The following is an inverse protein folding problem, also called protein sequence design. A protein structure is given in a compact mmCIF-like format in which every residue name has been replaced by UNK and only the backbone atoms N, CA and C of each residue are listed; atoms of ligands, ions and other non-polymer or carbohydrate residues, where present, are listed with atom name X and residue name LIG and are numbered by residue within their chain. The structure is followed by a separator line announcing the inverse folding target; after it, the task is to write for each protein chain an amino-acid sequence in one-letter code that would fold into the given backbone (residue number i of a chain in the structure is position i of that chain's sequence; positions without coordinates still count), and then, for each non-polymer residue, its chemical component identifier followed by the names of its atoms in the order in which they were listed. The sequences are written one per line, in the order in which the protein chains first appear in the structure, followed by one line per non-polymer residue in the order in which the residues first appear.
data_IF_250426632738
#
_entry.id   IF_250426632738
#
_cell.length_a   1.000
_cell.length_b   1.000
_cell.length_c   1.000
_cell.angle_alpha   90.00
_cell.angle_beta   90.00
_cell.angle_gamma   90.00
#
_symmetry.space_group_name_H-M   'P 1'
#
loop_
_entity.id
_entity.type
_entity.pdbx_description
1 polymer ?
#
# COMPACT_ATOMS: atom_id res chain seq x y z
N UNK A 1 -14.78 31.02 -32.94
CA UNK A 1 -15.68 31.07 -32.17
C UNK A 1 -15.19 32.10 -31.12
N UNK A 2 -16.57 33.12 -30.59
CA UNK A 2 -16.56 33.97 -29.32
C UNK A 2 -17.09 33.02 -28.24
N UNK A 3 -16.20 32.80 -27.47
CA UNK A 3 -15.99 32.49 -26.52
C UNK A 3 -17.08 33.35 -25.26
N UNK A 4 -18.02 33.05 -24.99
CA UNK A 4 -18.54 33.99 -23.91
C UNK A 4 -18.41 33.26 -22.31
N UNK A 5 -17.39 33.03 -21.87
CA UNK A 5 -16.95 32.35 -20.66
C UNK A 5 -15.56 33.11 -20.60
N UNK A 6 -15.34 33.42 -18.80
CA UNK A 6 -13.96 34.03 -18.78
C UNK A 6 -12.77 33.07 -18.73
N UNK A 7 -12.19 33.12 -19.41
CA UNK A 7 -10.60 32.60 -19.67
C UNK A 7 -9.64 33.26 -18.89
N UNK A 8 -8.98 32.20 -17.95
CA UNK A 8 -7.49 32.39 -17.17
C UNK A 8 -6.19 31.96 -18.02
N UNK A 9 -5.99 33.02 -18.13
CA UNK A 9 -4.56 32.56 -19.65
C UNK A 9 -3.47 32.21 -18.47
N UNK A 10 -2.52 31.17 -18.42
CA UNK A 10 -1.63 30.37 -17.33
C UNK A 10 -0.26 30.03 -18.69
N UNK A 11 0.87 30.01 -18.08
CA UNK A 11 1.78 29.51 -18.96
C UNK A 11 1.84 28.13 -18.72
N UNK A 12 1.56 27.28 -17.63
CA UNK A 12 1.59 25.89 -17.86
C UNK A 12 -0.05 25.58 -17.09
N UNK A 13 -0.85 25.03 -18.27
CA UNK A 13 -2.42 24.65 -17.89
C UNK A 13 -2.33 23.26 -16.64
N UNK A 14 -1.37 22.45 -17.48
CA UNK A 14 -1.42 20.97 -16.76
C UNK A 14 -1.08 21.53 -15.14
N UNK A 15 -0.36 22.14 -14.87
CA UNK A 15 0.82 22.64 -13.39
C UNK A 15 -1.09 22.76 -12.60
N UNK A 16 -1.38 24.41 -13.43
CA UNK A 16 -2.29 25.09 -13.03
C UNK A 16 -3.50 24.15 -12.71
N UNK A 17 -4.39 22.81 -13.50
CA UNK A 17 -5.16 21.84 -13.15
C UNK A 17 -4.85 20.81 -12.01
N UNK A 18 -3.44 20.99 -11.93
CA UNK A 18 -2.73 19.69 -10.82
C UNK A 18 -2.90 20.47 -9.22
N UNK A 19 -2.38 22.08 -9.61
CA UNK A 19 -2.77 22.78 -7.93
C UNK A 19 -4.24 23.05 -8.02
N UNK A 20 -5.08 23.50 -8.64
CA UNK A 20 -6.56 23.69 -8.49
C UNK A 20 -7.66 22.00 -7.80
N UNK A 21 -7.00 20.85 -8.34
CA UNK A 21 -7.35 19.41 -8.07
C UNK A 21 -6.68 19.59 -6.43
N UNK A 22 -5.39 19.17 -6.15
CA UNK A 22 -4.71 19.62 -4.75
C UNK A 22 -5.81 20.61 -3.74
N UNK A 23 -5.79 21.93 -4.14
CA UNK A 23 -6.58 22.79 -3.31
C UNK A 23 -7.40 22.07 -2.81
N UNK A 24 -9.08 21.76 -3.85
CA UNK A 24 -9.85 21.63 -4.09
C UNK A 24 -9.80 20.05 -2.83
N UNK A 25 -9.22 18.76 -3.32
CA UNK A 25 -8.90 17.88 -2.21
C UNK A 25 -8.64 18.02 -0.77
N UNK A 26 -7.97 19.41 -0.76
CA UNK A 26 -7.24 19.43 0.76
C UNK A 26 -8.73 20.05 1.72
N UNK A 27 -9.35 20.79 1.03
CA UNK A 27 -10.78 20.95 1.19
C UNK A 27 -11.91 19.97 2.30
N UNK A 28 -11.69 18.41 1.72
CA UNK A 28 -12.30 17.80 1.95
C UNK A 28 -12.26 16.99 3.34
N UNK A 29 -13.21 17.01 3.90
CA UNK A 29 -12.83 16.61 5.63
C UNK A 29 -11.78 15.09 5.63
N UNK A 30 -10.98 15.13 6.19
CA UNK A 30 -10.60 14.04 6.81
C UNK A 30 -10.91 13.04 7.82
N UNK A 31 -11.45 12.00 8.00
CA UNK A 31 -11.91 10.95 8.48
C UNK A 31 -11.01 11.10 9.95
N UNK A 32 -11.49 11.08 11.08
CA UNK A 32 -10.72 10.88 12.42
C UNK A 32 -11.22 9.95 13.35
N UNK A 33 -10.99 9.41 14.11
CA UNK A 33 -11.10 8.62 14.94
C UNK A 33 -11.15 6.67 14.40
N UNK A 34 -11.34 6.18 16.03
CA UNK A 34 -11.47 4.52 15.79
C UNK A 34 -12.95 4.06 16.08
N UNK A 35 -12.85 3.41 15.01
CA UNK A 35 -14.23 2.86 15.13
C UNK A 35 -14.68 1.39 16.27
N UNK A 36 -15.38 1.40 17.11
CA UNK A 36 -15.71 0.73 18.31
C UNK A 36 -15.74 -0.88 17.20
N UNK A 37 -15.98 -1.12 15.91
CA UNK A 37 -15.94 -2.22 15.78
C UNK A 37 -14.82 -2.79 14.91
N UNK A 38 -13.61 -1.87 15.12
CA UNK A 38 -12.47 -2.22 14.75
C UNK A 38 -11.79 -3.24 16.07
N UNK A 39 -10.91 -4.33 16.02
CA UNK A 39 -10.21 -5.16 16.36
C UNK A 39 -8.85 -5.14 16.73
N UNK A 40 -8.07 -4.01 17.67
CA UNK A 40 -7.10 -3.50 17.90
C UNK A 40 -6.35 -4.35 18.67
N UNK A 41 -5.21 -5.16 19.07
CA UNK A 41 -4.54 -5.34 19.59
C UNK A 41 -4.08 -4.24 20.99
N UNK A 42 -4.21 -4.73 21.88
CA UNK A 42 -3.41 -3.58 23.31
C UNK A 42 -2.03 -3.47 22.85
N UNK A 43 -0.81 -4.62 22.73
CA UNK A 43 0.62 -4.32 21.97
C UNK A 43 0.78 -3.40 20.87
N UNK A 44 -0.62 -2.83 20.06
CA UNK A 44 -0.39 -1.82 18.61
C UNK A 44 -0.25 -0.67 19.56
N UNK A 45 0.70 0.03 18.77
CA UNK A 45 0.84 1.27 18.80
C UNK A 45 0.12 2.10 17.70
N UNK A 46 -0.96 2.90 18.40
CA UNK A 46 -1.05 3.87 17.67
C UNK A 46 -0.67 5.80 17.50
N UNK A 47 -0.60 5.96 16.44
CA UNK A 47 0.19 7.35 16.40
C UNK A 47 -1.40 8.07 16.53
N UNK A 48 -1.30 9.84 16.72
CA UNK A 48 -2.35 10.72 16.83
C UNK A 48 -2.94 10.65 15.43
N UNK A 49 -4.37 11.52 15.43
CA UNK A 49 -5.55 11.79 14.72
C UNK A 49 -5.62 10.59 13.85
N UNK A 50 -5.16 9.22 13.90
CA UNK A 50 -5.95 8.32 13.14
C UNK A 50 -7.49 8.15 12.96
N UNK A 51 -7.49 7.27 11.80
CA UNK A 51 -8.98 6.88 11.33
C UNK A 51 -8.94 5.69 11.50
N UNK A 52 -9.70 4.45 11.93
CA UNK A 52 -9.51 3.25 11.62
C UNK A 52 -10.87 2.50 11.41
N UNK A 53 -11.68 2.15 10.22
CA UNK A 53 -12.84 1.86 9.72
C UNK A 53 -13.72 0.78 10.26
N UNK A 54 -14.52 0.43 10.61
CA UNK A 54 -15.34 -0.86 10.71
C UNK A 54 -14.79 -1.97 10.41
N UNK A 55 -14.63 -2.88 11.09
CA UNK A 55 -14.15 -4.68 10.64
C UNK A 55 -12.67 -4.78 10.71
N UNK A 56 -11.85 -3.67 10.56
CA UNK A 56 -10.48 -3.21 10.37
C UNK A 56 -9.87 -4.20 11.53
N UNK A 57 -9.15 -5.14 11.25
CA UNK A 57 -8.01 -6.04 12.49
C UNK A 57 -6.52 -5.09 12.72
N UNK A 58 -5.98 -5.05 13.73
CA UNK A 58 -4.69 -4.59 13.71
C UNK A 58 -4.06 -5.53 15.12
N UNK A 59 -3.06 -6.07 14.52
CA UNK A 59 -2.34 -7.47 15.28
C UNK A 59 -1.22 -6.85 16.64
N UNK A 60 -0.82 -7.82 17.08
CA UNK A 60 0.29 -7.27 17.98
C UNK A 60 1.55 -6.97 17.68
N UNK A 61 2.08 -6.02 18.41
CA UNK A 61 3.44 -4.93 17.92
C UNK A 61 3.00 -4.43 16.64
N UNK A 62 1.94 -4.12 15.70
CA UNK A 62 2.09 -3.27 14.89
C UNK A 62 2.49 -1.94 14.84
N UNK A 63 2.72 -1.42 14.69
CA UNK A 63 3.08 0.07 15.03
C UNK A 63 2.79 1.01 13.46
N UNK A 64 1.68 2.12 13.62
CA UNK A 64 0.80 2.99 12.90
C UNK A 64 1.39 4.60 13.56
N UNK A 65 1.69 4.96 12.61
CA UNK A 65 2.54 6.38 12.41
C UNK A 65 1.06 7.60 12.46
N UNK A 66 1.13 8.65 13.17
CA UNK A 66 0.30 9.78 12.99
C UNK A 66 -0.47 9.95 11.56
N UNK A 67 -1.55 10.27 11.79
CA UNK A 67 -2.49 10.96 10.44
C UNK A 67 -2.36 9.73 9.48
N UNK A 68 -2.53 8.52 9.89
CA UNK A 68 -2.83 7.14 9.16
C UNK A 68 -4.08 7.04 9.04
N UNK A 69 -4.91 7.12 7.70
CA UNK A 69 -6.54 6.79 7.27
C UNK A 69 -6.29 5.03 6.89
N UNK A 70 -6.98 4.51 7.70
CA UNK A 70 -7.15 2.73 7.33
C UNK A 70 -8.90 2.60 7.21
N UNK A 71 -8.93 2.63 5.76
CA UNK A 71 -10.58 2.46 5.70
C UNK A 71 -11.15 0.95 5.87
N UNK A 72 -12.08 1.02 6.15
CA UNK A 72 -12.98 -0.75 6.91
C UNK A 72 -12.14 -1.87 5.83
N UNK A 73 -12.75 -2.94 6.98
CA UNK A 73 -12.61 -4.53 6.44
C UNK A 73 -10.85 -4.66 6.51
N UNK A 74 -9.50 -4.09 6.70
CA UNK A 74 -8.28 -3.68 6.59
C UNK A 74 -7.87 -5.22 7.50
N UNK A 75 -6.56 -5.77 7.18
CA UNK A 75 -5.91 -6.76 8.40
C UNK A 75 -4.71 -5.69 8.65
N UNK A 76 -3.73 -5.44 9.22
CA UNK A 76 -3.05 -5.50 9.96
C UNK A 76 -2.03 -6.09 10.42
N UNK A 77 -1.02 -7.44 9.96
CA UNK A 77 -0.36 -8.45 10.56
C UNK A 77 0.30 -7.94 11.68
N UNK A 78 0.94 -9.01 12.73
CA UNK A 78 1.80 -8.75 13.72
C UNK A 78 3.12 -8.10 13.02
N UNK A 79 3.39 -7.09 13.87
CA UNK A 79 4.89 -6.12 13.85
C UNK A 79 4.52 -5.60 12.71
N UNK A 80 3.82 -5.06 11.83
CA UNK A 80 3.87 -4.30 10.96
C UNK A 80 3.82 -2.93 11.34
N UNK A 81 4.79 -1.84 10.04
CA UNK A 81 4.85 -0.36 10.48
C UNK A 81 4.27 -0.05 9.23
N UNK A 82 3.84 1.11 9.75
CA UNK A 82 3.02 2.24 8.81
C UNK A 82 3.52 3.25 8.87
N UNK A 83 3.92 4.23 7.80
CA UNK A 83 4.22 5.60 8.16
C UNK A 83 3.41 6.32 8.61
N UNK A 84 3.47 7.59 8.94
CA UNK A 84 2.45 9.07 9.17
C UNK A 84 2.41 9.25 7.66
N UNK A 85 0.73 9.52 7.54
CA UNK A 85 -0.54 10.24 6.36
C UNK A 85 -0.33 9.18 5.60
N UNK A 86 -0.07 7.68 5.73
CA UNK A 86 -0.65 6.90 4.98
C UNK A 86 -2.28 6.45 4.74
N UNK A 87 -2.19 6.41 3.19
CA UNK A 87 -3.94 5.97 3.51
C UNK A 87 -4.03 4.59 2.56
N UNK A 88 -4.63 3.62 3.24
CA UNK A 88 -5.47 2.43 3.22
C UNK A 88 -6.56 2.10 3.13
N UNK A 89 -6.81 1.88 2.02
CA UNK A 89 -8.65 1.45 1.49
C UNK A 89 -8.79 0.37 1.67
N UNK A 90 -10.39 0.59 1.22
CA UNK A 90 -11.09 -0.60 1.97
C UNK A 90 -10.56 -2.27 1.43
N UNK A 91 -10.11 -3.62 2.39
CA UNK A 91 -10.18 -4.42 1.90
C UNK A 91 -8.82 -4.76 2.35
N UNK A 92 -7.87 -3.93 2.25
CA UNK A 92 -6.26 -4.17 1.93
C UNK A 92 -5.65 -5.16 3.33
N UNK A 93 -4.64 -5.91 2.79
CA UNK A 93 -4.17 -6.63 3.71
C UNK A 93 -2.66 -6.79 3.73
N UNK A 94 -2.05 -6.23 4.71
CA UNK A 94 -0.40 -6.54 5.41
C UNK A 94 0.00 -7.78 6.36
N UNK A 95 0.11 -8.79 5.42
CA UNK A 95 1.31 -9.36 6.48
C UNK A 95 2.23 -9.15 7.32
N UNK A 96 2.07 -10.10 8.22
CA UNK A 96 3.00 -10.23 9.69
C UNK A 96 4.73 -9.50 9.19
N UNK A 97 5.57 -8.59 9.97
CA UNK A 97 6.56 -8.34 9.54
C UNK A 97 7.04 -7.41 8.26
N UNK A 98 6.27 -6.67 7.76
CA UNK A 98 6.02 -6.02 6.63
C UNK A 98 6.33 -4.43 6.92
N UNK A 99 6.90 -3.58 6.13
CA UNK A 99 6.59 -1.99 6.36
C UNK A 99 5.84 -1.07 5.41
N UNK A 100 5.43 -0.25 5.36
CA UNK A 100 5.19 0.80 4.82
C UNK A 100 5.42 2.21 5.05
N UNK A 101 6.04 2.92 4.51
CA UNK A 101 6.50 3.92 4.36
C UNK A 101 5.52 4.98 4.55
N UNK A 102 6.04 6.54 4.92
CA UNK A 102 4.95 7.49 4.81
C UNK A 102 4.80 7.84 3.54
N UNK A 103 3.08 8.82 3.81
CA UNK A 103 2.04 9.42 2.80
C UNK A 103 2.06 8.72 1.42
N UNK A 104 2.08 7.30 2.19
CA UNK A 104 1.96 5.74 0.49
C UNK A 104 -0.18 6.01 0.85
N UNK A 105 -0.35 5.52 -0.54
CA UNK A 105 -1.58 5.33 -1.14
C UNK A 105 -2.25 4.00 -1.27
N UNK A 106 -2.31 3.02 -0.76
CA UNK A 106 -2.53 1.26 -0.52
C UNK A 106 -4.14 1.44 -1.57
N UNK A 107 -4.14 0.91 -2.54
CA UNK A 107 -5.58 1.26 -3.05
C UNK A 107 -6.31 -0.29 -2.61
N UNK A 108 -7.70 0.05 -3.07
CA UNK A 108 -8.25 -1.57 -2.34
C UNK A 108 -8.27 -2.66 -2.61
N UNK A 109 -8.19 -3.80 -1.92
CA UNK A 109 -7.61 -5.49 -2.45
C UNK A 109 -6.09 -5.33 -2.06
N UNK A 110 -5.50 -4.60 -1.87
CA UNK A 110 -4.02 -4.36 -1.95
C UNK A 110 -3.56 -5.26 -0.97
N UNK A 111 -3.12 -6.47 -1.66
CA UNK A 111 -2.18 -7.55 -1.31
C UNK A 111 -0.60 -7.41 -0.87
N UNK A 112 -0.15 -6.99 0.77
CA UNK A 112 1.58 -7.23 0.64
C UNK A 112 2.00 -7.86 1.82
N UNK A 113 3.06 -9.05 1.55
CA UNK A 113 3.66 -9.94 2.13
C UNK A 113 3.32 -11.05 2.08
N UNK A 114 2.15 -11.57 1.11
CA UNK A 114 1.78 -13.04 1.30
C UNK A 114 2.64 -13.90 0.40
N UNK A 115 2.85 -14.95 0.49
CA UNK A 115 3.99 -15.94 0.19
C UNK A 115 4.20 -15.85 -1.42
N UNK A 116 5.15 -16.03 -1.44
CA UNK A 116 5.98 -16.01 -3.04
C UNK A 116 5.84 -17.26 -3.76
N UNK A 117 5.82 -17.59 -5.12
CA UNK A 117 5.32 -19.24 -5.44
C UNK A 117 6.95 -19.85 -5.50
N UNK A 118 6.83 -20.74 -4.31
CA UNK A 118 7.89 -21.62 -4.23
C UNK A 118 7.93 -22.54 -3.82
N UNK A 119 7.99 -23.68 -4.50
CA UNK A 119 7.90 -24.85 -4.28
C UNK A 119 9.42 -25.76 -4.74
N UNK A 120 9.77 -27.06 -4.35
CA UNK A 120 10.25 -28.07 -4.30
C UNK A 120 9.69 -29.01 -4.82
N UNK A 121 9.80 -30.14 -6.29
CA UNK A 121 9.80 -30.87 -6.69
C UNK A 121 10.15 -32.59 -5.64
N UNK A 122 9.22 -33.40 -5.71
CA UNK A 122 9.33 -34.19 -4.59
C UNK A 122 9.77 -35.77 -5.79
N UNK A 123 10.18 -36.54 -5.35
CA UNK A 123 10.44 -38.04 -6.70
C UNK A 123 9.44 -38.56 -6.84
N UNK A 124 7.76 -38.63 -6.28
CA UNK A 124 6.99 -39.24 -6.28
C UNK A 124 5.86 -38.35 -7.29
N UNK A 125 6.58 -37.16 -8.07
CA UNK A 125 5.65 -35.92 -8.89
C UNK A 125 5.16 -34.70 -8.23
N UNK A 126 5.28 -35.07 -6.90
CA UNK A 126 4.39 -33.68 -6.14
C UNK A 126 5.36 -32.56 -5.70
N UNK A 127 4.97 -31.54 -5.07
CA UNK A 127 5.38 -30.31 -4.89
C UNK A 127 5.30 -30.11 -3.24
N UNK A 128 6.88 -30.09 -2.53
CA UNK A 128 6.65 -29.30 -1.50
C UNK A 128 6.75 -27.66 -1.60
N UNK A 129 6.16 -27.50 -0.92
CA UNK A 129 5.67 -26.21 -0.01
C UNK A 129 7.15 -25.24 0.35
N UNK A 130 8.34 -24.46 0.13
CA UNK A 130 9.02 -23.87 0.54
C UNK A 130 8.55 -22.52 0.68
N UNK A 131 8.82 -22.78 2.46
CA UNK A 131 8.31 -21.33 3.21
C UNK A 131 9.14 -20.05 3.08
N UNK A 132 8.65 -19.03 2.95
CA UNK A 132 8.93 -17.80 2.75
C UNK A 132 8.64 -17.11 4.02
N UNK A 133 10.00 -16.75 4.56
CA UNK A 133 10.64 -16.29 5.73
C UNK A 133 10.88 -14.60 5.87
N UNK A 134 10.90 -13.92 4.52
CA UNK A 134 11.01 -12.88 4.17
C UNK A 134 10.07 -11.78 4.85
N UNK A 135 10.18 -10.85 3.90
CA UNK A 135 9.14 -9.71 4.37
C UNK A 135 8.44 -8.78 2.92
N UNK A 136 8.06 -7.90 3.10
CA UNK A 136 8.29 -6.53 1.96
C UNK A 136 8.50 -4.89 2.58
N UNK A 137 9.29 -4.39 1.87
CA UNK A 137 9.53 -3.32 2.35
C UNK A 137 8.51 -2.16 1.48
N UNK A 138 7.68 -1.16 1.72
CA UNK A 138 7.34 0.08 1.12
C UNK A 138 7.97 1.12 1.50
N UNK A 139 8.82 1.67 0.14
CA UNK A 139 9.14 2.78 1.06
C UNK A 139 7.90 4.27 1.00
N UNK A 140 8.75 5.36 1.17
CA UNK A 140 7.46 6.42 1.25
C UNK A 140 7.26 6.99 -0.10
N UNK A 141 5.97 7.49 -0.38
CA UNK A 141 5.16 8.14 -0.98
C UNK A 141 5.25 7.50 -2.27
N UNK A 142 4.53 5.92 -2.17
CA UNK A 142 4.06 4.85 -3.17
C UNK A 142 2.87 5.11 -2.90
N UNK A 143 2.55 4.41 -4.40
CA UNK A 143 0.79 4.33 -4.55
C UNK A 143 1.21 3.52 -5.68
N UNK A 144 -0.09 1.96 -4.98
CA UNK A 144 -0.59 0.90 -5.35
C UNK A 144 -2.04 0.60 -5.87
N UNK A 145 -2.05 0.15 -6.93
CA UNK A 145 -3.67 0.56 -7.68
C UNK A 145 -4.03 -0.96 -7.21
N UNK A 146 -5.25 -0.94 -7.58
CA UNK A 146 -6.26 -1.92 -6.82
C UNK A 146 -6.20 -3.33 -6.82
N UNK A 147 -6.43 -4.01 -6.05
CA UNK A 147 -5.62 -5.78 -6.43
C UNK A 147 -4.43 -5.66 -6.89
N UNK A 148 -3.59 -4.81 -6.40
CA UNK A 148 -1.91 -5.29 -6.43
C UNK A 148 -1.54 -5.81 -6.10
N UNK A 149 -0.75 -7.54 -5.86
CA UNK A 149 -0.28 -8.02 -5.08
C UNK A 149 1.36 -8.14 -5.18
N UNK A 150 1.84 -8.10 -3.98
CA UNK A 150 3.63 -8.11 -3.27
C UNK A 150 3.53 -8.78 -2.44
N UNK A 151 4.15 -9.89 -2.96
CA UNK A 151 4.31 -11.17 -2.48
C UNK A 151 6.16 -11.00 -1.49
N UNK A 152 6.53 -11.53 -0.18
CA UNK A 152 7.33 -11.75 0.32
C UNK A 152 8.61 -12.31 -0.42
N UNK A 153 9.38 -11.63 0.02
CA UNK A 153 11.01 -12.10 -0.03
C UNK A 153 10.77 -13.71 0.52
N UNK A 154 11.55 -14.79 -0.06
CA UNK A 154 11.99 -16.37 0.49
C UNK A 154 12.84 -15.98 1.91
N UNK A 155 13.82 -14.93 1.23
CA UNK A 155 14.41 -14.41 2.79
C UNK A 155 14.79 -13.51 2.53
N UNK A 156 15.47 -12.18 3.32
CA UNK A 156 15.65 -11.03 3.14
C UNK A 156 14.38 -10.20 2.86
N UNK A 157 14.17 -9.39 1.87
CA UNK A 157 12.90 -8.13 1.32
C UNK A 157 12.82 -8.41 0.11
N UNK A 158 11.78 -8.01 -0.32
CA UNK A 158 11.03 -7.84 -1.43
C UNK A 158 10.51 -5.90 -1.17
N UNK A 159 11.64 -5.09 -2.38
CA UNK A 159 11.45 -3.85 -1.75
C UNK A 159 10.91 -3.23 -3.09
N UNK A 160 9.70 -2.32 -3.11
CA UNK A 160 9.31 -1.07 -3.57
C UNK A 160 9.59 0.62 -3.10
N UNK A 161 10.79 1.01 -3.77
CA UNK A 161 11.63 2.12 -3.46
C UNK A 161 10.87 3.48 -3.56
N UNK A 162 10.85 4.22 -2.86
CA UNK A 162 10.88 5.60 -3.02
C UNK A 162 10.01 6.32 -4.39
N UNK A 163 8.45 6.70 -3.94
CA UNK A 163 7.89 7.24 -5.39
C UNK A 163 7.31 6.43 -6.11
N UNK A 164 7.66 5.05 -6.09
CA UNK A 164 7.04 4.35 -7.48
C UNK A 164 5.42 4.25 -7.39
N UNK A 165 5.03 4.25 -8.59
CA UNK A 165 3.11 4.27 -9.06
C UNK A 165 3.37 3.06 -9.55
N UNK A 166 2.20 2.30 -9.01
CA UNK A 166 1.59 0.92 -9.59
C UNK A 166 0.32 0.97 -9.74
N UNK A 167 -0.48 0.75 -10.97
CA UNK A 167 -1.54 0.68 -11.51
C UNK A 167 -2.28 -0.89 -10.71
N UNK A 168 -3.20 -0.31 -11.52
CA UNK A 168 -4.27 -2.14 -10.94
C UNK A 168 -3.90 -3.28 -11.53
N UNK A 169 -4.17 -4.41 -10.48
CA UNK A 169 -3.85 -5.95 -10.60
C UNK A 169 -2.18 -5.86 -11.42
N UNK A 170 -1.40 -5.56 -10.75
CA UNK A 170 0.14 -5.53 -10.67
C UNK A 170 0.35 -7.25 -9.92
N UNK A 171 1.27 -7.77 -10.27
CA UNK A 171 2.04 -8.65 -9.32
C UNK A 171 3.53 -8.50 -9.56
N UNK A 172 4.06 -8.09 -8.32
CA UNK A 172 5.51 -8.21 -7.99
C UNK A 172 5.83 -9.59 -7.43
N UNK A 173 6.67 -10.27 -7.78
CA UNK A 173 6.88 -11.46 -7.18
C UNK A 173 8.29 -11.51 -5.84
N UNK A 174 8.31 -12.75 -4.89
CA UNK A 174 9.29 -12.13 -4.00
C UNK A 174 10.64 -12.14 -4.62
N UNK A 175 11.32 -11.11 -3.78
CA UNK A 175 13.06 -10.69 -3.89
C UNK A 175 13.02 -9.82 -5.30
N UNK A 176 12.06 -9.43 -5.24
CA UNK A 176 12.30 -8.40 -6.24
C UNK A 176 12.12 -6.49 -5.87
N UNK A 177 12.97 -5.77 -6.91
CA UNK A 177 13.22 -4.62 -6.09
C UNK A 177 13.12 -3.92 -7.12
N UNK A 178 11.93 -3.00 -7.17
CA UNK A 178 11.62 -1.77 -7.87
C UNK A 178 12.21 -0.62 -7.46
N UNK A 179 12.90 -0.03 -8.70
CA UNK A 179 13.45 1.25 -8.23
C UNK A 179 12.60 2.65 -8.02
N UNK A 180 13.42 3.64 -7.50
CA UNK A 180 12.46 4.98 -7.06
C UNK A 180 12.07 5.58 -8.28
N UNK A 181 10.77 5.62 -8.53
CA UNK A 181 10.16 6.54 -9.34
C UNK A 181 9.31 5.54 -10.54
N UNK A 182 9.82 4.48 -10.39
CA UNK A 182 9.34 3.70 -11.42
C UNK A 182 7.56 4.00 -11.51
N UNK A 183 7.15 3.97 -12.81
CA UNK A 183 5.37 3.81 -13.06
C UNK A 183 5.36 2.21 -14.17
N UNK A 184 4.19 1.90 -13.53
CA UNK A 184 3.77 0.30 -13.87
C UNK A 184 2.28 0.81 -14.33
N UNK A 185 2.15 0.30 -15.85
CA UNK A 185 0.22 0.20 -15.97
C UNK A 185 -0.25 -0.99 -15.84
N UNK A 186 -1.31 -0.68 -15.46
CA UNK A 186 -1.75 -1.87 -15.08
C UNK A 186 -1.85 -3.79 -15.75
N UNK A 187 -1.96 -4.79 -15.19
CA UNK A 187 -2.05 -6.34 -15.21
C UNK A 187 -0.06 -6.37 -15.71
N UNK A 188 0.66 -5.48 -15.08
CA UNK A 188 2.55 -5.45 -15.45
C UNK A 188 2.65 -6.76 -14.18
N UNK A 189 3.04 -8.48 -14.41
CA UNK A 189 3.54 -9.62 -13.78
C UNK A 189 5.48 -9.03 -13.41
N UNK A 190 6.04 -8.78 -12.55
CA UNK A 190 7.25 -8.92 -12.36
C UNK A 190 7.68 -9.93 -11.77
N UNK A 191 8.49 -11.19 -12.65
CA UNK A 191 8.90 -12.44 -11.98
C UNK A 191 9.68 -12.73 -10.75
N UNK A 192 9.70 -13.51 -9.60
CA UNK A 192 10.59 -13.33 -8.68
C UNK A 192 12.01 -13.30 -9.13
N UNK A 193 12.69 -12.68 -7.82
CA UNK A 193 14.22 -12.94 -8.10
C UNK A 193 14.46 -11.86 -9.24
N UNK A 194 14.06 -11.10 -9.44
CA UNK A 194 14.44 -10.03 -10.98
C UNK A 194 14.28 -8.66 -10.08
#
# INVERSE_FOLDING_TARGET
QEVTTTLIKVENVGQCVLNLLEMYNATRPRKTGISKLASINEAAQMGENCYVGDFTVIEAGAKVGANVQIYPQCYIGDNVTIGEGTKIYPGVKIYEGCSVGKNCILHAGVVIGADGFGFAPREDGSFAKIPQLGNVIIEDDVELGANTCIDRAKTDSTIIRRGVKLDNLIQIGHNVEIGSDTVMSAQVGIAGTS
#
